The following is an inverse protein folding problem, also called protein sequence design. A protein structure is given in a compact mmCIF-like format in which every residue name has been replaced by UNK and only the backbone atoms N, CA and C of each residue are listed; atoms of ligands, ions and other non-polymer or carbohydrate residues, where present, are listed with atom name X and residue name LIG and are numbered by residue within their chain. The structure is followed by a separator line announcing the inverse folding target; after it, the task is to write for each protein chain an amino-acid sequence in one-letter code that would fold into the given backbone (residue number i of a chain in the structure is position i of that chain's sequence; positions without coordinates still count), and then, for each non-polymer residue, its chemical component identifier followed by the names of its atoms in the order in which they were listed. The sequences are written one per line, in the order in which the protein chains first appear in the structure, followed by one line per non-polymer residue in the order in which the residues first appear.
data_IF_783471903416
#
_entry.id   IF_783471903416
#
_cell.length_a   1.000
_cell.length_b   1.000
_cell.length_c   1.000
_cell.angle_alpha   90.00
_cell.angle_beta   90.00
_cell.angle_gamma   90.00
#
_symmetry.space_group_name_H-M   'P 1'
#
loop_
_entity.id
_entity.type
_entity.pdbx_description
1 polymer ?
#
# COMPACT_ATOMS: atom_id res chain seq x y z
N UNK A 1 -13.46 -16.33 17.25
CA UNK A 1 -13.35 -14.65 17.16
C UNK A 1 -14.00 -13.97 16.25
N UNK A 2 -14.78 -13.14 16.31
CA UNK A 2 -15.47 -12.51 15.23
C UNK A 2 -14.98 -11.05 14.77
N UNK A 3 -14.77 -10.84 13.75
CA UNK A 3 -13.86 -9.15 13.21
C UNK A 3 -14.33 -8.73 12.17
N UNK A 4 -14.98 -7.89 11.66
CA UNK A 4 -14.73 -7.45 10.57
C UNK A 4 -13.68 -6.74 9.38
N UNK A 5 -12.37 -6.50 10.30
CA UNK A 5 -11.34 -6.88 9.87
C UNK A 5 -10.79 -8.31 9.47
N UNK A 6 -10.07 -9.10 8.85
CA UNK A 6 -9.58 -10.87 8.60
C UNK A 6 -8.14 -10.35 9.71
N UNK A 7 -6.99 -9.36 9.24
CA UNK A 7 -5.69 -9.68 10.04
C UNK A 7 -5.54 -9.22 11.01
N UNK A 8 -6.71 -8.63 12.02
CA UNK A 8 -6.79 -8.16 13.45
C UNK A 8 -6.58 -9.08 13.99
N UNK A 9 -7.68 -10.11 14.09
CA UNK A 9 -7.58 -11.30 15.62
C UNK A 9 -6.10 -12.64 14.98
N UNK A 10 -5.66 -12.12 13.64
CA UNK A 10 -4.14 -13.12 13.75
C UNK A 10 -3.36 -12.65 13.86
N UNK A 11 -3.24 -11.40 13.46
CA UNK A 11 -2.16 -10.63 14.06
C UNK A 11 -2.38 -10.03 15.97
N UNK A 12 -3.17 -10.45 16.51
CA UNK A 12 -3.22 -10.54 17.85
C UNK A 12 -3.12 -12.26 18.26
N UNK A 13 -3.21 -13.07 17.82
CA UNK A 13 -2.90 -14.62 18.03
C UNK A 13 -1.26 -14.93 17.81
N UNK A 14 -1.07 -14.04 17.01
CA UNK A 14 0.37 -14.26 16.64
C UNK A 14 1.22 -13.35 17.90
N UNK A 15 0.90 -12.31 18.03
CA UNK A 15 1.53 -11.39 18.98
C UNK A 15 1.10 -12.05 20.69
N UNK A 16 0.20 -12.94 21.25
CA UNK A 16 -0.04 -13.08 22.54
C UNK A 16 0.61 -14.39 22.32
N UNK A 17 0.98 -15.13 21.04
CA UNK A 17 0.97 -16.50 21.24
C UNK A 17 2.69 -16.81 22.21
N UNK A 18 2.50 -17.32 23.48
CA UNK A 18 3.88 -18.13 24.13
C UNK A 18 3.70 -19.32 23.78
N UNK A 19 4.66 -19.63 23.21
CA UNK A 19 4.72 -21.50 23.17
C UNK A 19 3.88 -22.17 22.25
N UNK A 20 3.13 -21.29 21.28
CA UNK A 20 2.40 -21.84 19.96
C UNK A 20 1.02 -21.75 20.83
N UNK A 21 0.91 -21.07 21.87
CA UNK A 21 -0.63 -20.59 22.43
C UNK A 21 -0.75 -19.34 23.16
N UNK A 22 -2.50 -18.90 22.38
CA UNK A 22 -3.15 -19.13 21.49
C UNK A 22 -2.55 -19.85 20.02
N UNK A 23 -2.81 -20.83 19.30
CA UNK A 23 -2.77 -21.01 18.67
C UNK A 23 -3.94 -21.61 17.42
N UNK A 24 -3.40 -20.91 16.12
CA UNK A 24 -4.90 -20.85 15.28
C UNK A 24 -5.14 -22.47 14.76
N UNK A 25 -6.55 -22.64 14.61
CA UNK A 25 -7.10 -23.90 14.12
C UNK A 25 -7.50 -24.01 13.15
N UNK A 26 -8.51 -22.81 13.12
CA UNK A 26 -9.10 -22.54 12.09
C UNK A 26 -9.26 -21.34 11.43
N UNK A 27 -9.42 -20.46 10.44
CA UNK A 27 -10.20 -19.05 10.30
C UNK A 27 -11.20 -19.08 9.06
N UNK A 28 -12.16 -18.90 9.06
CA UNK A 28 -13.04 -18.33 7.85
C UNK A 28 -12.81 -16.53 7.32
N UNK A 29 -12.13 -16.78 6.37
CA UNK A 29 -11.96 -15.02 5.95
C UNK A 29 -11.78 -14.60 4.25
N UNK A 30 -12.81 -13.73 3.94
CA UNK A 30 -12.84 -13.25 2.49
C UNK A 30 -13.07 -14.82 1.86
N UNK A 31 -14.23 -15.18 1.83
CA UNK A 31 -14.88 -16.37 1.33
C UNK A 31 -13.82 -17.56 1.32
N UNK A 32 -12.67 -17.72 2.07
CA UNK A 32 -11.81 -19.03 2.41
C UNK A 32 -11.65 -19.53 3.66
N UNK A 33 -11.21 -20.82 3.67
CA UNK A 33 -11.20 -21.72 4.76
C UNK A 33 -9.15 -21.25 4.93
N UNK A 34 -9.14 -21.18 5.98
CA UNK A 34 -7.66 -20.90 6.95
C UNK A 34 -7.61 -21.84 7.87
N UNK A 35 -6.71 -23.33 7.02
CA UNK A 35 -7.04 -24.02 8.97
C UNK A 35 -5.41 -24.38 8.82
N UNK A 36 -4.92 -24.68 10.09
CA UNK A 36 -3.84 -24.95 10.92
C UNK A 36 -2.54 -23.93 11.07
N UNK A 37 -2.19 -23.72 12.04
CA UNK A 37 -1.29 -22.93 12.49
C UNK A 37 -0.20 -22.41 11.75
N UNK A 38 0.15 -23.00 10.50
CA UNK A 38 1.05 -22.49 9.51
C UNK A 38 0.24 -21.35 8.43
N UNK A 39 -1.52 -21.31 8.97
CA UNK A 39 -2.48 -20.64 7.88
C UNK A 39 -2.14 -18.93 8.35
N UNK A 40 -1.21 -18.79 9.37
CA UNK A 40 -1.47 -17.74 10.72
C UNK A 40 -0.64 -16.22 9.80
N UNK A 41 0.45 -17.13 9.31
CA UNK A 41 0.86 -15.74 8.56
C UNK A 41 -0.03 -15.52 7.12
N UNK A 42 -0.60 -15.75 6.64
CA UNK A 42 -1.50 -15.87 5.18
C UNK A 42 -2.35 -15.07 5.79
N UNK A 43 -3.10 -15.30 6.42
CA UNK A 43 -4.23 -14.48 7.79
C UNK A 43 -3.45 -13.05 8.16
N UNK A 44 -2.39 -12.62 8.52
CA UNK A 44 -2.05 -11.78 9.11
C UNK A 44 -1.46 -10.91 8.12
N UNK A 45 -1.03 -11.43 6.65
CA UNK A 45 -1.13 -10.81 5.60
C UNK A 45 -2.03 -10.19 4.38
N UNK A 46 -3.61 -10.45 4.70
CA UNK A 46 -4.72 -10.37 4.10
C UNK A 46 -4.65 -8.40 4.51
N UNK A 47 -4.64 -8.06 3.31
CA UNK A 47 -5.45 -6.87 3.36
C UNK A 47 -6.17 -6.26 3.59
N UNK A 48 -6.64 -5.28 4.40
CA UNK A 48 -8.19 -4.78 4.51
C UNK A 48 -8.42 -3.86 3.29
N UNK A 49 -9.96 -3.61 2.97
CA UNK A 49 -10.13 -3.31 1.93
C UNK A 49 -9.21 -1.48 2.12
N UNK A 50 -8.80 -1.14 2.93
CA UNK A 50 -8.66 0.39 2.95
C UNK A 50 -6.91 0.43 2.48
N UNK A 51 -6.70 -0.86 2.75
CA UNK A 51 -5.10 -1.01 2.68
C UNK A 51 -5.41 -1.44 0.85
N UNK A 52 -5.73 -2.64 0.76
CA UNK A 52 -6.27 -2.80 -1.28
C UNK A 52 -6.45 -0.98 -2.04
N UNK A 53 -7.35 -0.08 -1.36
CA UNK A 53 -7.29 1.02 -1.81
C UNK A 53 -6.80 1.62 -2.21
N UNK A 54 -5.47 1.96 -1.09
CA UNK A 54 -4.44 2.99 -1.27
C UNK A 54 -3.16 2.27 -1.70
N UNK A 55 -3.50 0.91 -1.46
CA UNK A 55 -2.43 0.85 -3.03
C UNK A 55 -2.47 1.21 -4.72
N UNK A 56 -4.17 0.78 -4.95
CA UNK A 56 -4.48 1.22 -6.14
C UNK A 56 -4.45 2.58 -6.12
N UNK A 57 -4.49 3.62 -5.33
CA UNK A 57 -4.60 4.74 -5.31
C UNK A 57 -3.07 5.19 -5.58
N UNK A 58 -2.27 4.49 -4.90
CA UNK A 58 -0.65 4.76 -4.77
C UNK A 58 -0.13 4.20 -6.66
N UNK A 59 -0.64 3.39 -7.04
CA UNK A 59 -0.19 2.44 -8.32
C UNK A 59 -1.05 3.61 -9.32
N UNK A 60 -2.08 4.27 -9.08
CA UNK A 60 -2.92 5.35 -10.06
C UNK A 60 -2.00 6.71 -10.13
N UNK A 61 -1.52 6.80 -8.72
CA UNK A 61 -0.83 8.63 -8.89
C UNK A 61 0.45 8.16 -9.43
N UNK A 62 1.58 6.94 -9.29
CA UNK A 62 2.86 7.53 -10.10
C UNK A 62 2.96 7.80 -11.73
N UNK A 63 1.92 7.27 -12.55
CA UNK A 63 2.15 8.19 -13.86
C UNK A 63 1.56 9.30 -13.97
N UNK A 64 0.31 9.88 -12.73
CA UNK A 64 0.09 11.04 -12.95
C UNK A 64 1.14 12.13 -12.45
N UNK A 65 2.11 11.57 -11.37
CA UNK A 65 3.30 12.57 -10.90
C UNK A 65 4.35 12.65 -11.98
N UNK A 66 4.45 11.54 -12.89
CA UNK A 66 5.65 10.96 -13.94
C UNK A 66 5.01 12.31 -15.19
N UNK A 67 3.47 12.61 -15.48
CA UNK A 67 2.96 13.54 -16.00
C UNK A 67 3.37 14.87 -15.75
N UNK A 68 3.09 15.15 -14.91
CA UNK A 68 3.33 16.59 -13.65
C UNK A 68 4.17 17.07 -13.85
N UNK A 69 5.47 16.18 -13.24
CA UNK A 69 6.74 16.09 -12.98
C UNK A 69 7.27 16.78 -14.57
N UNK A 70 7.03 15.76 -15.51
CA UNK A 70 7.01 16.46 -17.16
C UNK A 70 6.97 17.47 -17.70
N UNK A 71 5.86 18.07 -17.25
CA UNK A 71 5.01 19.41 -17.73
C UNK A 71 5.50 20.75 -17.08
N UNK A 72 5.49 20.42 -15.83
CA UNK A 72 6.69 21.44 -14.83
C UNK A 72 7.96 21.58 -15.54
N UNK A 73 8.75 20.40 -15.60
CA UNK A 73 10.48 20.45 -16.07
C UNK A 73 10.15 21.21 -17.66
N UNK A 74 9.22 20.91 -18.48
CA UNK A 74 9.15 21.47 -19.38
C UNK A 74 8.57 23.26 -19.51
N UNK A 75 8.06 23.64 -18.46
CA UNK A 75 7.71 24.54 -18.28
C UNK A 75 8.69 25.86 -17.44
N UNK A 76 9.59 25.15 -17.00
CA UNK A 76 10.97 25.85 -16.40
C UNK A 76 12.09 25.73 -17.35
N UNK A 77 12.07 24.82 -17.99
CA UNK A 77 13.15 25.16 -19.43
C UNK A 77 12.78 26.25 -20.29
N UNK A 78 11.88 25.85 -20.76
CA UNK A 78 11.17 27.33 -21.44
C UNK A 78 11.45 28.50 -20.81
N UNK A 79 10.99 28.93 -19.50
CA UNK A 79 11.10 29.97 -18.87
C UNK A 79 12.58 30.56 -19.03
N UNK A 80 13.53 29.32 -18.28
CA UNK A 80 14.83 28.96 -18.32
C UNK A 80 15.20 30.13 -19.67
N UNK A 81 15.24 29.46 -20.97
CA UNK A 81 15.62 29.78 -22.21
C UNK A 81 15.21 31.09 -22.83
N UNK A 82 13.60 31.37 -22.10
CA UNK A 82 13.20 33.01 -22.52
C UNK A 82 13.94 33.73 -21.76
N UNK A 83 14.15 34.01 -20.71
CA UNK A 83 15.30 34.45 -19.70
C UNK A 83 16.40 35.10 -20.27
N UNK A 84 17.53 33.57 -20.17
CA UNK A 84 18.14 33.50 -21.05
C UNK A 84 18.56 34.52 -22.32
N UNK A 85 17.50 34.36 -23.15
CA UNK A 85 17.30 34.85 -24.73
C UNK A 85 17.15 36.85 -24.53
N UNK A 86 16.14 36.81 -23.43
CA UNK A 86 16.09 38.50 -23.46
C UNK A 86 16.76 39.27 -22.35
N UNK A 87 17.91 38.40 -21.55
CA UNK A 87 18.85 39.15 -20.77
C UNK A 87 20.48 38.98 -22.01
N UNK A 88 20.15 38.53 -23.17
CA UNK A 88 21.41 38.89 -23.71
C UNK A 88 21.49 39.70 -24.35
N UNK A 89 22.84 40.54 -23.90
CA UNK A 89 22.68 42.29 -24.43
C UNK A 89 23.38 41.74 -25.80
N UNK A 90 22.93 43.08 -26.41
CA UNK A 90 23.07 43.35 -28.08
C UNK A 90 24.30 43.45 -28.17
#
# INVERSE_FOLDING_TARGET
MFCDTANVPAKLIKDKAKDGIPGLKAAYAEEGFYIGADQLDALVAIKSKNEVIADIVALLQSPAKNVISALQSGGNTLHGVLKTLGERPE
#
